data_IF_101217536962
#
_entry.id   IF_101217536962
#
_cell.length_a   1.000
_cell.length_b   1.000
_cell.length_c   1.000
_cell.angle_alpha   90.00
_cell.angle_beta   90.00
_cell.angle_gamma   90.00
#
_symmetry.space_group_name_H-M   'P 1'
#
loop_
_entity.id
_entity.type
_entity.pdbx_description
1 polymer ?
#
# COMPACT_ATOMS: atom_id res chain seq x y z
N UNK A 1 -2.81 5.34 -25.90
CA UNK A 1 -2.37 5.67 -24.63
C UNK A 1 -0.71 6.20 -24.35
N UNK A 2 0.07 5.73 -24.91
CA UNK A 2 1.10 6.20 -24.87
C UNK A 2 1.16 7.44 -25.68
N UNK A 3 1.05 7.36 -26.75
CA UNK A 3 1.11 8.73 -27.83
C UNK A 3 0.39 9.96 -27.18
N UNK A 4 -0.97 9.68 -26.11
CA UNK A 4 -1.80 10.58 -25.84
C UNK A 4 -0.92 11.39 -24.12
N UNK A 5 0.11 10.77 -23.28
CA UNK A 5 1.00 10.69 -22.49
C UNK A 5 1.90 11.49 -23.13
N UNK A 6 2.93 10.89 -24.20
CA UNK A 6 3.57 11.67 -24.50
C UNK A 6 3.43 13.33 -25.29
N UNK A 7 2.15 13.37 -25.62
CA UNK A 7 1.45 14.80 -26.23
C UNK A 7 0.98 15.83 -25.24
N UNK A 8 0.76 15.18 -24.11
CA UNK A 8 0.19 15.70 -23.36
C UNK A 8 1.04 16.49 -22.51
N UNK A 9 2.16 15.59 -22.26
CA UNK A 9 3.40 16.08 -21.23
C UNK A 9 4.15 16.58 -22.51
N UNK A 10 4.32 16.98 -23.58
CA UNK A 10 4.63 17.88 -24.70
C UNK A 10 4.14 19.26 -24.30
N UNK A 11 2.86 19.18 -24.62
CA UNK A 11 1.80 20.00 -24.52
C UNK A 11 2.14 20.73 -23.38
N UNK A 12 2.10 20.38 -21.94
CA UNK A 12 2.38 20.73 -20.63
C UNK A 12 3.88 21.26 -21.04
N UNK A 13 4.71 21.06 -21.50
CA UNK A 13 6.29 21.97 -21.46
C UNK A 13 5.98 22.93 -22.32
N UNK A 14 5.26 23.05 -23.45
CA UNK A 14 5.54 24.13 -24.37
C UNK A 14 4.69 25.79 -23.76
N UNK A 15 3.93 25.49 -22.41
CA UNK A 15 3.65 26.43 -21.67
C UNK A 15 4.33 26.31 -20.36
N UNK A 16 5.29 26.45 -20.64
CA UNK A 16 6.69 26.39 -19.51
C UNK A 16 6.31 24.98 -17.76
N UNK A 17 5.21 24.28 -18.67
CA UNK A 17 4.99 23.35 -17.15
C UNK A 17 5.54 22.14 -17.15
N UNK A 18 6.32 21.75 -15.95
CA UNK A 18 7.23 20.94 -15.92
C UNK A 18 6.53 19.52 -15.31
N UNK A 19 5.55 18.82 -16.25
CA UNK A 19 5.73 17.22 -15.18
C UNK A 19 6.82 16.60 -14.74
N UNK A 20 6.90 16.12 -13.43
CA UNK A 20 7.44 15.77 -12.76
C UNK A 20 7.06 14.14 -12.76
N UNK A 21 5.77 13.68 -12.73
CA UNK A 21 4.82 12.42 -12.19
C UNK A 21 4.03 12.41 -12.86
N UNK A 22 3.82 11.34 -13.65
CA UNK A 22 2.46 10.38 -13.89
C UNK A 22 1.92 9.62 -12.83
N UNK A 23 0.46 9.92 -12.22
CA UNK A 23 -0.05 9.02 -11.37
C UNK A 23 -1.28 8.15 -12.07
N UNK A 24 -0.95 7.16 -12.00
CA UNK A 24 -2.00 6.28 -12.86
C UNK A 24 -2.86 4.98 -11.71
N UNK A 25 -4.19 4.26 -12.15
CA UNK A 25 -4.46 3.23 -11.27
C UNK A 25 -3.28 1.66 -11.82
N UNK A 26 -3.78 0.63 -11.44
CA UNK A 26 -3.38 -0.73 -11.98
C UNK A 26 -4.69 -1.59 -12.88
N UNK A 27 -5.65 -1.12 -13.68
CA UNK A 27 -5.96 -1.32 -14.26
C UNK A 27 -5.45 -1.51 -15.72
N UNK A 28 -5.59 -3.10 -16.39
CA UNK A 28 -5.05 -3.80 -17.40
C UNK A 28 -4.25 -2.74 -18.27
N UNK A 29 -5.16 -1.69 -19.25
CA UNK A 29 -4.24 -0.73 -19.73
C UNK A 29 -2.62 0.14 -19.45
N UNK A 30 -2.77 0.24 -18.36
CA UNK A 30 -2.15 1.71 -17.50
C UNK A 30 -0.83 0.41 -17.35
N UNK A 31 -0.63 -0.45 -16.72
CA UNK A 31 0.59 -1.17 -16.90
C UNK A 31 1.27 -1.42 -18.15
N UNK A 32 0.62 -1.86 -18.87
CA UNK A 32 0.89 -2.20 -20.37
C UNK A 32 1.63 -0.87 -21.09
N UNK A 33 0.35 0.37 -20.72
CA UNK A 33 1.27 1.49 -21.30
C UNK A 33 2.59 1.73 -20.76
N UNK A 34 3.02 1.79 -19.30
CA UNK A 34 3.75 1.89 -18.31
C UNK A 34 5.20 0.87 -19.24
N UNK A 35 4.85 -0.27 -19.29
CA UNK A 35 5.65 -1.10 -19.94
C UNK A 35 6.46 -0.50 -21.70
N UNK A 36 5.37 -0.27 -22.21
CA UNK A 36 5.69 0.26 -23.65
C UNK A 36 6.62 1.84 -23.30
N UNK A 37 6.03 2.00 -22.36
CA UNK A 37 7.12 3.64 -22.01
C UNK A 37 9.09 2.89 -21.48
N UNK A 38 8.93 1.64 -21.32
CA UNK A 38 9.98 1.07 -21.00
C UNK A 38 10.09 1.04 -19.58
N UNK A 39 9.29 1.54 -18.30
CA UNK A 39 8.97 1.83 -17.02
C UNK A 39 9.40 0.13 -16.99
N UNK A 40 10.52 -0.11 -16.09
CA UNK A 40 10.77 -1.17 -15.19
C UNK A 40 10.74 -0.75 -13.11
N UNK A 41 11.09 -1.85 -12.70
CA UNK A 41 11.36 -2.11 -11.10
C UNK A 41 12.58 -1.14 -11.11
N UNK A 42 13.28 -1.07 -11.71
CA UNK A 42 14.68 -0.61 -11.49
C UNK A 42 15.00 0.77 -12.21
N UNK A 43 13.94 1.17 -13.15
CA UNK A 43 13.95 2.35 -13.90
C UNK A 43 12.59 3.05 -13.78
N UNK A 44 11.83 2.90 -12.71
CA UNK A 44 10.25 3.37 -12.41
C UNK A 44 9.97 4.74 -13.43
N UNK A 45 10.67 5.81 -14.17
CA UNK A 45 10.26 6.92 -15.24
C UNK A 45 10.76 6.42 -16.54
N UNK A 46 9.98 7.57 -17.02
CA UNK A 46 10.62 7.51 -18.93
C UNK A 46 10.88 8.69 -19.28
N UNK A 47 11.21 9.36 -20.42
CA UNK A 47 11.58 10.18 -20.57
C UNK A 47 10.70 10.73 -21.60
N UNK A 48 10.31 12.33 -21.80
CA UNK A 48 9.51 12.79 -22.59
C UNK A 48 10.37 14.48 -22.90
N UNK A 49 11.15 14.41 -24.36
CA UNK A 49 11.76 15.47 -24.72
C UNK A 49 12.81 16.18 -23.60
N UNK A 50 13.21 14.77 -22.96
CA UNK A 50 14.62 15.22 -22.09
C UNK A 50 13.68 15.51 -20.90
N UNK A 51 12.60 15.52 -20.76
CA UNK A 51 12.08 16.06 -19.07
C UNK A 51 11.89 14.54 -18.54
N UNK A 52 12.74 13.68 -17.26
CA UNK A 52 12.33 12.57 -16.79
C UNK A 52 11.27 12.79 -15.97
N UNK A 53 10.21 11.84 -16.71
CA UNK A 53 9.02 11.75 -15.27
C UNK A 53 8.75 10.60 -14.54
N UNK A 54 8.32 10.36 -13.57
CA UNK A 54 8.33 9.12 -12.45
C UNK A 54 7.02 8.29 -13.04
N UNK A 55 7.08 7.44 -12.21
CA UNK A 55 5.74 6.80 -12.21
C UNK A 55 5.49 6.17 -11.02
N UNK A 56 4.20 6.47 -10.86
CA UNK A 56 3.52 6.40 -9.01
C UNK A 56 2.18 5.43 -10.01
N UNK A 57 2.18 4.32 -9.21
CA UNK A 57 0.73 3.42 -9.11
C UNK A 57 0.08 4.26 -7.80
N UNK A 58 -1.29 4.49 -7.79
CA UNK A 58 -2.02 5.15 -7.20
C UNK A 58 -2.19 3.79 -5.36
N UNK A 59 -1.65 4.63 -4.64
CA UNK A 59 -1.60 4.07 -3.49
C UNK A 59 -2.97 3.41 -2.73
N UNK A 60 -3.69 4.60 -2.59
CA UNK A 60 -5.44 3.74 -2.30
C UNK A 60 -6.01 2.86 -3.06
N UNK A 61 -5.53 2.81 -4.55
CA UNK A 61 -5.81 1.71 -5.30
C UNK A 61 -5.01 0.31 -5.11
N UNK A 62 -3.83 0.98 -4.62
CA UNK A 62 -2.95 -0.72 -4.48
C UNK A 62 -3.53 -1.55 -3.20
N UNK A 63 -3.59 -0.68 -2.14
CA UNK A 63 -4.05 -0.92 -0.84
C UNK A 63 -5.15 -1.73 -0.88
N UNK A 64 -6.35 -0.80 -1.72
CA UNK A 64 -7.72 -1.80 -1.93
C UNK A 64 -7.23 -3.31 -2.59
N UNK A 65 -6.25 -3.22 -3.38
CA UNK A 65 -5.97 -4.58 -4.18
C UNK A 65 -5.11 -5.47 -3.90
N UNK A 66 -4.18 -5.02 -2.49
CA UNK A 66 -3.59 -6.01 -1.25
C UNK A 66 -4.74 -6.95 -0.54
N UNK A 67 -5.77 -5.90 -0.24
CA UNK A 67 -7.00 -6.54 0.55
C UNK A 67 -7.79 -7.35 -0.38
N UNK A 68 -8.06 -7.11 -1.64
CA UNK A 68 -8.77 -8.15 -2.36
C UNK A 68 -8.25 -9.32 -2.50
N UNK A 69 -6.85 -8.88 -2.52
CA UNK A 69 -5.84 -10.31 -2.72
C UNK A 69 -5.58 -10.74 -1.70
N UNK A 70 -5.24 -10.37 -0.24
CA UNK A 70 -5.43 -11.07 0.89
C UNK A 70 -7.43 -11.99 1.45
N UNK A 71 -8.52 -11.23 0.73
CA UNK A 71 -9.59 -11.56 1.00
C UNK A 71 -9.79 -13.13 -0.24
N UNK A 72 -9.30 -13.19 -1.84
CA UNK A 72 -9.33 -14.03 -2.72
C UNK A 72 -8.77 -14.88 -2.14
N UNK A 73 -7.54 -14.89 -2.07
CA UNK A 73 -6.43 -15.85 -1.66
C UNK A 73 -6.41 -16.95 -0.21
N UNK A 74 -6.85 -15.62 0.89
CA UNK A 74 -7.16 -16.16 1.95
C UNK A 74 -5.71 -15.75 2.90
N UNK A 75 -4.46 -16.18 2.10
CA UNK A 75 -2.88 -16.58 2.69
C UNK A 75 -2.33 -15.72 1.54
N UNK A 76 -1.26 -14.39 2.19
CA UNK A 76 -0.02 -13.80 1.72
C UNK A 76 0.84 -14.04 2.99
N UNK A 77 1.82 -14.54 2.25
CA UNK A 77 3.15 -15.35 2.57
C UNK A 77 4.34 -13.93 2.36
N UNK A 78 4.66 -13.82 3.66
CA UNK A 78 6.21 -12.73 3.37
C UNK A 78 7.24 -12.87 4.04
N UNK A 79 8.53 -12.03 4.00
CA UNK A 79 9.55 -12.39 4.86
C UNK A 79 8.90 -11.64 6.46
N UNK A 80 9.03 -12.90 7.37
CA UNK A 80 8.27 -13.13 8.39
C UNK A 80 6.90 -13.86 9.10
N UNK A 81 6.50 -14.08 7.72
CA UNK A 81 5.54 -15.24 8.16
C UNK A 81 4.56 -15.38 7.08
N UNK A 82 3.25 -15.51 7.70
CA UNK A 82 1.42 -15.47 6.79
C UNK A 82 0.85 -15.26 7.29
N UNK A 83 0.33 -13.65 6.41
CA UNK A 83 -0.93 -13.32 6.62
C UNK A 83 -2.04 -14.25 6.33
N UNK A 84 -2.89 -14.70 7.56
CA UNK A 84 -4.42 -15.05 7.12
C UNK A 84 -5.55 -14.51 7.28
N UNK A 85 -6.43 -14.36 6.27
CA UNK A 85 -7.76 -13.18 6.65
C UNK A 85 -8.63 -13.84 7.21
N UNK A 86 -8.64 -15.45 8.04
CA UNK A 86 -9.22 -16.14 8.66
C UNK A 86 -9.23 -15.43 10.08
N UNK A 87 -7.87 -14.99 10.78
CA UNK A 87 -7.73 -14.53 11.64
C UNK A 87 -8.04 -13.22 12.00
N UNK A 88 -8.46 -12.59 11.07
CA UNK A 88 -9.32 -11.06 10.80
C UNK A 88 -10.74 -11.32 10.93
N UNK A 89 -10.96 -12.64 10.38
CA UNK A 89 -12.35 -12.90 11.07
C UNK A 89 -13.17 -13.40 12.60
N UNK A 90 -11.79 -13.99 12.43
CA UNK A 90 -12.13 -14.60 13.79
C UNK A 90 -11.96 -13.18 15.04
N UNK A 91 -11.17 -12.42 14.56
CA UNK A 91 -10.65 -11.28 15.64
C UNK A 91 -12.46 -10.57 15.66
N UNK A 92 -12.69 -10.53 14.73
CA UNK A 92 -14.09 -9.57 14.44
C UNK A 92 -15.40 -9.95 15.10
N UNK A 93 -15.54 -11.58 15.12
CA UNK A 93 -16.00 -12.60 15.41
C UNK A 93 -16.16 -12.52 16.98
N UNK A 94 -15.12 -12.70 17.41
CA UNK A 94 -14.58 -12.68 18.85
C UNK A 94 -14.49 -10.72 19.44
N UNK A 95 -14.94 -9.77 18.82
CA UNK A 95 -14.59 -8.91 18.94
C UNK A 95 -16.72 -8.26 19.20
N UNK A 96 -17.34 -8.94 18.35
CA UNK A 96 -18.86 -9.42 18.31
C UNK A 96 -19.41 -9.93 19.37
N UNK A 97 -19.16 -10.92 20.17
CA UNK A 97 -19.19 -11.59 20.96
C UNK A 97 -19.87 -10.92 22.40
N UNK A 98 -20.98 -10.88 22.72
CA UNK A 98 -21.33 -10.24 24.17
C UNK A 98 -21.72 -11.59 24.62
N UNK A 99 -21.28 -11.13 26.15
CA UNK A 99 -22.01 -11.92 27.25
C UNK A 99 -23.39 -11.27 27.66
N UNK A 100 -24.21 -12.26 27.85
CA UNK A 100 -25.33 -11.73 28.21
C UNK A 100 -25.53 -10.95 29.34
N UNK A 101 -26.16 -9.74 29.94
CA UNK A 101 -25.62 -9.11 31.00
C UNK A 101 -24.26 -8.10 30.81
N UNK A 102 -23.75 -8.38 29.91
CA UNK A 102 -22.37 -7.91 30.04
C UNK A 102 -21.89 -6.72 29.03
N UNK A 103 -21.76 -5.44 28.92
CA UNK A 103 -21.71 -4.49 27.78
C UNK A 103 -19.94 -4.72 27.37
N UNK A 104 -19.86 -5.37 26.26
CA UNK A 104 -18.63 -5.98 26.25
C UNK A 104 -18.00 -4.22 24.88
N UNK A 105 -17.20 -3.56 25.62
CA UNK A 105 -15.95 -2.40 24.47
C UNK A 105 -15.91 -3.14 23.19
N UNK A 106 -16.23 -2.64 22.38
CA UNK A 106 -15.33 -3.31 21.42
C UNK A 106 -14.50 -2.51 20.85
N UNK A 107 -12.84 -3.40 20.35
CA UNK A 107 -11.58 -2.98 20.57
C UNK A 107 -11.33 -2.56 19.02
N UNK A 108 -11.75 -2.88 17.57
CA UNK A 108 -12.31 -3.23 16.55
C UNK A 108 -13.34 -2.28 15.73
N UNK A 109 -13.65 -1.18 16.36
CA UNK A 109 -15.27 -0.24 16.03
C UNK A 109 -15.53 0.13 14.44
N UNK A 110 -14.89 -0.11 14.45
CA UNK A 110 -14.56 0.12 12.61
C UNK A 110 -14.83 -0.44 12.12
N UNK A 111 -14.39 -2.16 12.30
CA UNK A 111 -14.51 -3.20 11.46
C UNK A 111 -16.10 -3.80 11.44
N UNK A 112 -16.75 -3.97 10.61
CA UNK A 112 -18.35 -4.77 10.04
C UNK A 112 -17.95 -5.24 9.38
N UNK A 113 -19.20 -6.14 8.91
CA UNK A 113 -19.57 -7.26 7.56
C UNK A 113 -18.74 -6.70 6.27
N UNK A 114 -18.99 -5.45 5.98
CA UNK A 114 -18.84 -4.97 4.71
C UNK A 114 -16.84 -4.82 4.30
N UNK A 115 -16.52 -4.67 5.28
CA UNK A 115 -15.37 -5.30 5.45
C UNK A 115 -14.69 -6.73 4.74
N UNK A 116 -15.33 -7.77 5.92
CA UNK A 116 -15.17 -8.77 5.65
C UNK A 116 -15.75 -9.61 4.34
N UNK A 117 -16.91 -9.33 3.87
CA UNK A 117 -18.01 -9.36 2.87
C UNK A 117 -18.50 -8.36 2.13
N UNK A 118 -17.30 -7.79 1.11
CA UNK A 118 -17.74 -6.96 0.44
C UNK A 118 -18.28 -7.69 -0.88
N UNK A 119 -19.34 -6.41 -1.12
CA UNK A 119 -20.28 -6.76 -2.90
C UNK A 119 -20.26 -5.54 -3.40
N UNK A 120 -20.24 -5.08 -4.51
CA UNK A 120 -19.99 -4.65 -5.49
C UNK A 120 -19.15 -3.34 -5.13
N UNK A 121 -20.21 -2.09 -4.91
CA UNK A 121 -19.12 -0.99 -4.55
C UNK A 121 -18.00 -1.26 -3.18
N UNK A 122 -18.46 -2.08 -2.37
CA UNK A 122 -17.56 -2.11 -1.20
C UNK A 122 -16.28 -3.05 -1.82
N UNK A 123 -16.22 -3.49 -2.62
CA UNK A 123 -15.09 -3.97 -3.26
C UNK A 123 -14.08 -2.83 -3.39
N UNK A 124 -14.40 -2.27 -4.36
CA UNK A 124 -13.89 -0.54 -4.61
C UNK A 124 -13.60 0.23 -4.01
N UNK A 125 -14.08 0.16 -2.96
CA UNK A 125 -14.21 1.06 -1.74
C UNK A 125 -12.50 1.00 -1.13
N UNK A 126 -11.63 2.32 -1.19
CA UNK A 126 -10.28 2.86 -0.22
C UNK A 126 -10.83 2.68 1.24
N UNK A 127 -11.64 3.17 1.67
CA UNK A 127 -11.74 2.99 3.01
C UNK A 127 -11.87 2.18 3.91
N UNK A 128 -12.99 1.10 3.18
CA UNK A 128 -13.04 -0.38 4.08
C UNK A 128 -11.58 -0.96 3.76
N UNK A 129 -10.92 -0.92 2.90
CA UNK A 129 -9.70 -2.10 2.43
C UNK A 129 -8.47 -0.97 3.53
N UNK A 130 -8.44 0.02 3.73
CA UNK A 130 -7.48 0.78 4.68
C UNK A 130 -7.56 0.79 6.33
N UNK A 131 -9.10 0.37 6.82
CA UNK A 131 -9.57 0.20 8.22
C UNK A 131 -8.87 -1.10 8.09
N UNK A 132 -8.97 -1.93 7.14
CA UNK A 132 -8.80 -3.78 7.41
C UNK A 132 -7.13 -3.45 8.09
N UNK A 133 -6.60 -2.50 7.23
CA UNK A 133 -4.68 -2.43 7.43
C UNK A 133 -4.74 -1.72 8.42
N UNK A 134 -5.37 -1.35 9.58
CA UNK A 134 -5.37 -0.37 10.91
C UNK A 134 -4.50 -0.88 11.41
N UNK A 135 -4.16 0.26 12.28
CA UNK A 135 -2.93 0.09 13.12
C UNK A 135 -3.72 -0.99 14.96
N UNK A 136 -4.87 -0.26 14.69
CA UNK A 136 -6.07 -0.63 15.82
C UNK A 136 -6.50 -2.02 15.39
N UNK A 137 -6.22 -2.69 14.07
CA UNK A 137 -6.67 -4.15 14.10
C UNK A 137 -5.47 -4.74 14.14
N UNK A 138 -4.23 -4.01 13.93
CA UNK A 138 -2.54 -4.63 14.23
C UNK A 138 -2.88 -4.65 16.08
N UNK A 139 -3.45 -3.77 16.74
CA UNK A 139 -2.93 -4.43 17.72
C UNK A 139 -4.22 -5.22 18.89
N UNK A 140 -5.24 -5.17 17.95
CA UNK A 140 -6.34 -6.38 18.70
C UNK A 140 -5.98 -7.88 18.35
N UNK A 141 -5.31 -7.79 16.94
CA UNK A 141 -4.57 -9.04 16.63
C UNK A 141 -3.67 -9.52 17.02
N UNK A 142 -2.63 -8.31 17.71
CA UNK A 142 -1.88 -9.45 18.78
C UNK A 142 -2.09 -9.72 20.22
N UNK A 143 -3.47 -8.85 20.65
CA UNK A 143 -3.89 -9.63 21.81
C UNK A 143 -4.40 -10.54 21.72
N UNK A 144 -5.58 -10.73 20.36
CA UNK A 144 -6.21 -11.88 20.09
C UNK A 144 -5.08 -13.35 19.83
N UNK A 145 -3.82 -12.82 19.19
CA UNK A 145 -3.06 -14.13 19.46
C UNK A 145 -2.78 -14.62 20.77
N UNK A 146 -2.94 -13.91 21.62
CA UNK A 146 -2.96 -14.80 22.94
C UNK A 146 -4.39 -15.78 23.76
N UNK A 147 -5.04 -15.52 22.47
CA UNK A 147 -6.45 -16.26 23.03
C UNK A 147 -6.01 -17.64 22.48
N UNK A 148 -6.48 -18.87 23.31
CA UNK A 148 -6.59 -20.23 22.98
C UNK A 148 -7.34 -20.54 21.49
N UNK A 149 -8.54 -19.42 21.50
CA UNK A 149 -9.31 -19.66 20.28
C UNK A 149 -8.52 -18.80 18.81
N UNK A 150 -8.02 -18.45 18.66
CA UNK A 150 -7.48 -17.66 17.77
C UNK A 150 -6.01 -18.01 17.35
N UNK A 151 -5.10 -18.21 18.44
CA UNK A 151 -3.96 -18.55 18.73
C UNK A 151 -2.69 -17.70 18.01
N UNK A 152 -1.54 -18.38 18.47
CA UNK A 152 -0.53 -17.33 18.17
C UNK A 152 0.21 -16.93 17.02
N UNK A 153 -0.10 -17.92 15.69
CA UNK A 153 -0.45 -17.62 14.55
C UNK A 153 -1.19 -16.45 13.78
N UNK A 154 -1.98 -15.96 14.86
CA UNK A 154 -1.98 -14.46 14.37
C UNK A 154 -1.18 -13.39 14.04
N UNK A 155 -0.11 -13.50 15.45
CA UNK A 155 1.11 -12.22 15.26
C UNK A 155 1.56 -12.00 14.03
N UNK A 156 1.68 -12.93 13.45
CA UNK A 156 2.48 -12.93 11.97
C UNK A 156 1.05 -12.40 11.12
N UNK A 157 0.04 -12.10 11.15
CA UNK A 157 -1.16 -11.46 10.31
C UNK A 157 -0.88 -10.17 11.02
N UNK A 158 -0.49 -9.92 12.48
CA UNK A 158 -0.68 -8.71 13.33
C UNK A 158 0.38 -7.95 12.53
N UNK A 159 1.72 -8.93 12.03
CA UNK A 159 3.30 -8.04 11.67
C UNK A 159 2.41 -7.49 10.79
N UNK A 160 2.11 -7.89 9.41
CA UNK A 160 1.47 -7.79 7.99
C UNK A 160 0.74 -6.73 7.89
N UNK A 161 -0.33 -6.81 8.70
CA UNK A 161 -1.50 -5.40 8.82
C UNK A 161 -0.67 -4.22 9.73
N UNK A 162 0.11 -4.47 10.43
CA UNK A 162 0.98 -3.07 10.73
C UNK A 162 1.85 -2.73 9.75
N UNK A 163 2.32 -3.63 9.20
CA UNK A 163 3.66 -3.23 8.28
C UNK A 163 2.81 -2.56 6.70
N UNK A 164 1.60 -3.09 6.57
CA UNK A 164 0.72 -2.67 5.22
C UNK A 164 0.35 -1.01 6.24
N UNK A 165 -0.22 -0.64 7.19
CA UNK A 165 -0.43 0.70 7.63
C UNK A 165 0.66 1.56 7.60
N UNK A 166 1.78 0.99 8.28
CA UNK A 166 2.95 2.32 7.57
C UNK A 166 3.44 2.30 6.75
N UNK A 167 3.16 1.61 5.77
CA UNK A 167 3.09 1.35 4.04
C UNK A 167 2.49 2.57 3.80
N UNK A 168 1.06 2.39 4.28
CA UNK A 168 0.00 4.08 3.66
C UNK A 168 0.34 4.85 4.39
N UNK A 169 0.35 4.70 5.59
CA UNK A 169 0.56 6.20 6.49
C UNK A 169 1.89 6.95 5.62
N UNK A 170 3.24 6.27 4.78
CA UNK A 170 4.06 7.13 4.47
C UNK A 170 4.37 7.09 2.77
N UNK A 171 3.35 6.87 2.56
CA UNK A 171 2.70 7.18 0.94
C UNK A 171 1.55 8.05 0.98
N UNK A 172 1.02 8.25 2.11
CA UNK A 172 -0.48 9.26 2.08
C UNK A 172 -0.34 10.27 2.80
N UNK A 173 0.78 10.64 3.12
CA UNK A 173 1.07 12.03 3.96
C UNK A 173 0.50 13.01 3.32
N UNK A 174 -0.34 13.86 4.34
CA UNK A 174 -0.87 15.11 4.06
C UNK A 174 -0.75 16.61 4.74
N UNK A 175 0.45 16.21 5.98
CA UNK A 175 1.17 16.94 6.39
C UNK A 175 2.40 17.33 6.44
N UNK A 176 3.37 18.46 6.51
CA UNK A 176 4.63 18.39 7.28
C UNK A 176 5.10 17.88 8.54
N UNK A 177 4.04 17.94 9.26
CA UNK A 177 4.35 17.32 10.65
C UNK A 177 3.06 16.69 10.99
N UNK A 178 2.94 15.13 11.43
CA UNK A 178 1.99 14.70 12.50
C UNK A 178 3.28 13.87 13.50
N UNK A 179 1.57 13.61 14.40
CA UNK A 179 2.54 12.80 15.87
C UNK A 179 2.76 11.21 15.17
N UNK A 180 2.53 10.70 14.04
CA UNK A 180 2.67 9.79 13.18
C UNK A 180 3.92 10.23 12.57
N UNK A 181 5.52 9.93 12.56
CA UNK A 181 6.45 9.77 11.94
C UNK A 181 6.50 9.81 10.59
N UNK A 182 5.75 8.84 10.52
CA UNK A 182 5.63 7.91 9.21
C UNK A 182 4.77 8.60 8.25
N UNK A 183 3.77 9.21 9.22
CA UNK A 183 3.03 10.23 7.89
C UNK A 183 2.66 11.65 8.00
N UNK A 184 4.53 12.04 8.30
CA UNK A 184 5.02 13.33 7.86
C UNK A 184 5.21 13.40 6.39
N UNK A 185 5.43 13.96 5.44
CA UNK A 185 5.77 14.51 4.16
C UNK A 185 7.50 14.23 4.45
N UNK A 186 7.74 14.16 3.13
CA UNK A 186 9.37 13.56 2.97
C UNK A 186 10.07 14.89 2.88
N UNK A 187 10.49 14.84 4.17
CA UNK A 187 11.48 15.85 4.77
C UNK A 187 13.11 16.21 4.37
N UNK A 188 13.88 16.68 4.06
CA UNK A 188 15.38 17.18 4.08
C UNK A 188 15.88 16.49 5.48
N UNK A 189 15.43 17.28 6.46
CA UNK A 189 16.31 17.08 7.64
C UNK A 189 15.83 16.08 8.49
N UNK A 190 14.23 15.79 8.20
CA UNK A 190 13.65 14.67 9.07
C UNK A 190 13.66 13.34 7.61
N UNK A 191 14.60 12.49 7.87
CA UNK A 191 14.51 11.37 6.68
C UNK A 191 13.58 10.06 7.50
N UNK A 192 12.94 10.24 8.66
CA UNK A 192 12.60 8.62 9.32
C UNK A 192 11.52 8.41 8.05
N UNK A 193 10.41 9.29 7.21
CA UNK A 193 9.82 8.19 5.96
C UNK A 193 10.57 8.03 5.24
N UNK A 194 11.77 8.38 4.44
CA UNK A 194 13.05 7.67 3.14
C UNK A 194 13.10 6.47 3.92
N UNK A 195 14.05 6.92 4.95
CA UNK A 195 14.72 5.64 5.64
C UNK A 195 13.48 4.34 5.83
N UNK A 196 12.34 4.87 6.56
CA UNK A 196 11.69 3.48 6.31
C UNK A 196 11.46 2.90 5.11
N UNK A 197 10.51 3.96 3.88
CA UNK A 197 10.05 3.55 2.70
C UNK A 197 11.42 2.47 1.86
N UNK A 198 12.65 3.27 1.99
CA UNK A 198 13.67 2.18 1.69
C UNK A 198 13.96 0.73 2.94
N UNK A 199 13.71 0.61 3.78
CA UNK A 199 13.94 -0.33 4.25
C UNK A 199 13.07 -1.57 4.16
N UNK A 200 11.99 -0.77 3.63
CA UNK A 200 10.91 -2.26 3.61
C UNK A 200 10.61 -2.41 2.07
N UNK A 201 11.12 -1.83 0.97
CA UNK A 201 11.12 -2.48 -0.67
C UNK A 201 11.24 -3.95 -0.23
N UNK A 202 12.76 -4.55 0.49
CA UNK A 202 12.61 -6.26 0.47
C UNK A 202 11.53 -7.08 0.91
N UNK A 203 10.78 -6.24 2.00
CA UNK A 203 9.62 -6.68 2.56
C UNK A 203 8.34 -6.63 1.34
N UNK A 204 8.42 -5.35 0.55
CA UNK A 204 7.21 -5.76 -0.53
C UNK A 204 7.86 -6.54 -1.65
N UNK A 205 8.77 -7.05 -2.00
CA UNK A 205 8.99 -7.80 -2.57
C UNK A 205 9.50 -9.17 -2.43
N UNK A 206 9.02 -9.89 -1.19
CA UNK A 206 9.06 -10.69 -0.79
C UNK A 206 7.31 -11.44 -0.81
N UNK A 207 6.41 -10.52 -0.77
CA UNK A 207 5.48 -10.75 -0.55
C UNK A 207 4.15 -12.11 -2.04
N UNK A 208 3.98 -12.63 -1.67
CA UNK A 208 3.44 -14.07 -2.18
C UNK A 208 1.65 -14.38 -2.07
N UNK A 209 1.19 -14.49 -2.77
CA UNK A 209 -0.13 -14.99 -2.57
C UNK A 209 -0.19 -16.80 -2.32
N UNK A 210 -0.64 -17.28 -1.86
CA UNK A 210 -0.74 -18.91 -1.70
C UNK A 210 -1.93 -19.01 -2.61
N UNK A 211 -1.65 -19.85 -3.76
CA UNK A 211 -2.81 -20.46 -4.84
C UNK A 211 -4.00 -21.31 -3.73
N UNK A 212 -4.71 -22.61 -4.41
CA UNK A 212 -5.33 -23.30 -3.41
C UNK A 212 -4.99 -24.48 -3.98
N UNK A 213 -3.70 -24.27 -4.43
CA UNK A 213 -2.83 -25.41 -4.73
C UNK A 213 -1.45 -25.36 -4.08
N UNK A 214 -1.41 -24.66 -3.07
CA UNK A 214 -0.29 -24.65 -2.64
C UNK A 214 0.86 -23.47 -3.36
N UNK A 215 0.62 -23.29 -4.61
CA UNK A 215 1.95 -22.38 -5.12
C UNK A 215 1.85 -21.06 -5.00
N UNK A 216 3.15 -20.44 -4.88
CA UNK A 216 3.11 -19.28 -4.19
C UNK A 216 3.13 -18.05 -5.74
N UNK A 217 2.70 -17.30 -5.62
CA UNK A 217 2.32 -16.33 -6.58
C UNK A 217 2.77 -14.64 -6.47
N UNK A 218 3.33 -13.90 -7.39
CA UNK A 218 3.87 -12.67 -7.25
C UNK A 218 2.49 -11.88 -7.95
N UNK A 219 1.19 -11.15 -7.13
CA UNK A 219 0.71 -10.42 -7.94
C UNK A 219 0.80 -9.27 -8.15
N UNK A 220 0.28 -8.63 -9.32
CA UNK A 220 0.32 -7.34 -9.72
C UNK A 220 0.82 -6.25 -8.90
N UNK A 221 -0.45 -6.21 -7.85
CA UNK A 221 -0.39 -4.91 -6.75
C UNK A 221 0.95 -4.90 -5.73
N UNK A 222 1.37 -6.16 -6.03
CA UNK A 222 3.10 -6.12 -4.72
C UNK A 222 3.74 -5.65 -5.94
N UNK A 223 3.76 -5.48 -7.07
CA UNK A 223 5.25 -5.15 -7.76
C UNK A 223 5.07 -3.68 -8.14
N UNK A 224 3.29 -3.29 -8.25
CA UNK A 224 3.13 -1.58 -8.40
C UNK A 224 3.55 -1.25 -7.20
N UNK A 225 3.71 -1.25 -5.69
CA UNK A 225 3.42 -1.19 -4.37
C UNK A 225 5.50 -0.67 -4.23
N UNK A 226 5.56 -2.06 -4.95
CA UNK A 226 7.39 -1.80 -4.91
C UNK A 226 7.82 -0.77 -5.69
N UNK A 227 7.30 -0.61 -7.09
CA UNK A 227 7.49 -0.22 -7.92
C UNK A 227 7.46 2.06 -7.48
N UNK A 228 5.87 1.85 -6.92
CA UNK A 228 5.59 3.03 -6.29
C UNK A 228 6.96 3.16 -5.54
N UNK A 229 6.75 2.73 -4.35
CA UNK A 229 7.85 3.22 -3.31
C UNK A 229 9.21 4.10 -3.96
N UNK A 230 9.36 3.06 -4.76
CA UNK A 230 10.85 3.15 -5.74
C UNK A 230 10.86 4.65 -6.44
N UNK A 231 9.66 4.39 -6.99
CA UNK A 231 9.19 6.27 -7.53
C UNK A 231 9.81 6.81 -6.79
N UNK A 232 8.48 7.23 -5.79
CA UNK A 232 8.82 8.17 -4.77
C UNK A 232 10.20 8.68 -4.12
N UNK A 233 11.12 7.39 -3.92
CA UNK A 233 12.26 7.83 -3.20
C UNK A 233 12.71 8.57 -4.11
N UNK A 234 13.16 7.96 -5.62
CA UNK A 234 14.36 8.47 -6.62
C UNK A 234 13.28 9.87 -7.04
N UNK A 235 12.32 10.33 -7.22
CA UNK A 235 11.71 11.14 -7.45
C UNK A 235 11.74 12.41 -6.83
N UNK A 236 11.80 12.06 -5.30
CA UNK A 236 12.46 13.14 -4.01
C UNK A 236 13.63 13.31 -3.87
N UNK A 237 14.79 12.14 -4.16
CA UNK A 237 16.32 12.94 -4.85
C UNK A 237 15.94 13.63 -6.41
N UNK A 238 15.41 13.34 -6.72
CA UNK A 238 15.68 13.72 -8.26
C UNK A 238 15.29 15.77 -7.69
N UNK A 239 14.19 16.01 -7.09
CA UNK A 239 13.49 17.22 -6.56
C UNK A 239 14.50 18.01 -5.57
N UNK A 240 15.46 17.18 -5.25
CA UNK A 240 16.62 18.12 -4.29
C UNK A 240 17.53 18.18 -4.79
N UNK A 241 18.30 18.09 -5.82
CA UNK A 241 18.87 17.94 -6.29
C UNK A 241 18.41 19.50 -7.20
N UNK A 242 17.47 19.62 -8.07
CA UNK A 242 17.11 20.66 -8.29
C UNK A 242 16.79 21.70 -7.71
N UNK A 243 16.33 21.51 -6.81
CA UNK A 243 16.22 22.99 -5.83
C UNK A 243 17.51 23.55 -5.13
N UNK A 244 18.96 23.10 -5.42
CA UNK A 244 19.98 23.55 -5.03
C UNK A 244 20.70 24.18 -6.01
N UNK A 245 20.21 24.12 -7.21
CA UNK A 245 20.97 24.79 -8.59
C UNK A 245 20.22 26.05 -8.89
N UNK A 246 19.23 26.58 -8.28
CA UNK A 246 18.49 27.78 -7.78
C UNK A 246 18.71 28.75 -6.91
N UNK A 247 19.69 28.76 -6.16
CA UNK A 247 20.03 29.29 -5.25
C UNK A 247 22.01 29.88 -5.50
#
# INVERSE_FOLDING_TARGET
MVNLINLAISKLSSVCLRVRTLVCDQGSPNPCAMKLLGVTPQKPFFFVNQTKVFVVFDAPHLFKNVRNNLLNWQQVKFSGGVAKWCHIVQLFEADQKQEEGIIKARTVTKLTEKHLNPVGREKISVKLATQVFSHTVKAALLTASKMPEIGNAAEETASFVGKMNDIFDALNSKMLFSRNKLNCALNIENSNVAKFLKSVIPWVNSLRVVTKNDREKVVPCFVGLALTIKSVLLLWKDLKVKTRDCY
#
